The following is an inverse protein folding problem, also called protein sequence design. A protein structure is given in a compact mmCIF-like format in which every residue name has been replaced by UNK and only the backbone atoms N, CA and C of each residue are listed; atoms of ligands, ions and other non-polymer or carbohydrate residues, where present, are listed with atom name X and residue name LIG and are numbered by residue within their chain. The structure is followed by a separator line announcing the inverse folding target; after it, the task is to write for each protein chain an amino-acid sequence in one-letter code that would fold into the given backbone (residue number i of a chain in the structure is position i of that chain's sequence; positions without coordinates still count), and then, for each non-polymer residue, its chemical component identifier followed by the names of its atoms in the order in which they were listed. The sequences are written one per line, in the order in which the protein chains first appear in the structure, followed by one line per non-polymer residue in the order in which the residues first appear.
data_IF_795575114148
#
_entry.id   IF_795575114148
#
_cell.length_a   1.000
_cell.length_b   1.000
_cell.length_c   1.000
_cell.angle_alpha   90.00
_cell.angle_beta   90.00
_cell.angle_gamma   90.00
#
_symmetry.space_group_name_H-M   'P 1'
#
loop_
_entity.id
_entity.type
_entity.pdbx_description
1 polymer ?
#
# COMPACT_ATOMS: atom_id res chain seq x y z
N UNK A 1 -11.23 -27.90 7.75
CA UNK A 1 -11.65 -27.49 6.16
C UNK A 1 -10.76 -26.55 5.99
N UNK A 2 -10.32 -26.58 4.78
CA UNK A 2 -9.58 -25.88 3.56
C UNK A 2 -10.12 -24.53 3.05
N UNK A 3 -9.54 -23.59 4.16
CA UNK A 3 -10.54 -21.91 3.52
C UNK A 3 -9.99 -21.69 2.54
N UNK A 4 -10.56 -21.06 1.57
CA UNK A 4 -9.84 -20.40 0.48
C UNK A 4 -9.11 -19.17 1.04
N UNK A 5 -7.71 -18.59 0.28
CA UNK A 5 -7.12 -17.15 0.36
C UNK A 5 -8.40 -16.42 0.78
N UNK A 6 -7.86 -15.10 1.55
CA UNK A 6 -8.69 -13.59 1.34
C UNK A 6 -8.28 -13.18 0.76
N UNK A 7 -8.87 -12.34 0.40
CA UNK A 7 -8.43 -11.11 -1.22
C UNK A 7 -7.43 -10.35 -0.31
N UNK A 8 -6.37 -9.75 -0.62
CA UNK A 8 -5.56 -8.59 -0.56
C UNK A 8 -5.29 -7.20 -1.41
N UNK A 9 -6.13 -6.07 -0.99
CA UNK A 9 -5.98 -5.07 -1.74
C UNK A 9 -4.89 -4.29 -1.59
N UNK A 10 -4.16 -4.00 -2.43
CA UNK A 10 -2.58 -3.56 -1.58
C UNK A 10 -2.57 -2.39 -2.65
N UNK A 11 -3.11 -0.57 -1.50
CA UNK A 11 -2.87 0.39 -2.00
C UNK A 11 -1.42 0.89 -1.53
N UNK A 12 -0.95 1.15 -2.66
CA UNK A 12 0.00 1.76 -2.83
C UNK A 12 0.47 3.28 -3.44
N UNK A 13 0.81 4.51 -2.73
CA UNK A 13 0.40 6.15 -2.49
C UNK A 13 1.28 6.70 -1.79
N UNK A 14 1.90 7.47 -2.42
CA UNK A 14 2.51 8.68 -1.24
C UNK A 14 2.03 9.09 -0.15
N UNK A 15 2.03 9.53 0.53
CA UNK A 15 2.06 10.52 2.05
C UNK A 15 0.64 11.25 0.83
N UNK A 16 -0.54 11.80 1.88
CA UNK A 16 -1.41 12.04 1.57
C UNK A 16 -2.48 12.06 0.10
N UNK A 17 -1.74 10.86 -0.02
CA UNK A 17 -2.81 10.60 -1.68
C UNK A 17 -4.04 10.28 -1.83
N UNK A 18 -4.57 9.69 -0.41
CA UNK A 18 -5.57 9.95 -0.06
C UNK A 18 -5.82 8.34 0.36
N UNK A 19 -4.89 7.25 0.58
CA UNK A 19 -4.96 6.01 0.77
C UNK A 19 -6.13 5.46 2.18
N UNK A 20 -5.75 6.37 2.76
CA UNK A 20 -6.16 5.62 4.26
C UNK A 20 -7.96 6.26 4.43
N UNK A 21 -8.23 7.17 3.65
CA UNK A 21 -9.63 7.51 3.40
C UNK A 21 -10.31 6.81 2.40
N UNK A 22 -9.69 6.45 1.39
CA UNK A 22 -9.96 5.36 0.63
C UNK A 22 -10.20 3.77 0.81
N UNK A 23 -9.58 3.39 2.22
CA UNK A 23 -9.61 2.28 2.45
C UNK A 23 -10.74 2.25 3.51
N UNK A 24 -10.81 2.98 3.83
CA UNK A 24 -12.07 3.18 4.68
C UNK A 24 -13.42 3.28 3.96
N UNK A 25 -13.42 4.09 3.06
CA UNK A 25 -14.62 4.12 1.98
C UNK A 25 -15.05 2.38 1.72
N UNK A 26 -13.83 2.03 0.67
CA UNK A 26 -13.75 0.66 0.47
C UNK A 26 -14.41 -0.29 1.56
N UNK A 27 -14.34 -0.49 2.86
CA UNK A 27 -14.14 -0.87 4.18
C UNK A 27 -15.99 -0.90 4.44
N UNK A 28 -16.48 0.47 3.84
CA UNK A 28 -18.13 0.60 4.32
C UNK A 28 -18.82 -0.02 2.78
N UNK A 29 -18.22 0.25 1.84
CA UNK A 29 -18.89 -0.22 0.60
C UNK A 29 -19.06 -2.21 0.52
N UNK A 30 -17.99 -2.57 0.97
CA UNK A 30 -18.15 -4.28 0.70
C UNK A 30 -19.04 -4.54 1.54
N UNK A 31 -19.77 -5.68 1.57
CA UNK A 31 -20.75 -6.18 2.02
C UNK A 31 -19.86 -7.37 2.80
N UNK A 32 -18.59 -7.85 2.59
CA UNK A 32 -18.01 -8.26 3.53
C UNK A 32 -16.84 -7.79 4.26
N UNK A 33 -16.70 -8.51 5.29
CA UNK A 33 -15.51 -7.77 5.95
C UNK A 33 -13.96 -7.70 5.28
N UNK A 34 -13.52 -6.54 5.37
CA UNK A 34 -12.02 -6.14 4.90
C UNK A 34 -11.05 -5.74 6.44
N UNK A 35 -10.22 -6.50 6.61
CA UNK A 35 -9.14 -5.57 7.50
C UNK A 35 -8.32 -4.79 7.04
N UNK A 36 -8.26 -3.77 7.99
CA UNK A 36 -7.88 -2.18 7.74
C UNK A 36 -6.16 -2.84 8.08
N UNK A 37 -5.27 -2.53 7.35
CA UNK A 37 -3.66 -2.62 7.32
C UNK A 37 -3.19 -1.80 7.18
N UNK A 38 -2.64 -0.76 8.06
CA UNK A 38 -1.83 0.33 7.78
C UNK A 38 -0.30 0.63 7.80
N UNK A 39 0.65 1.23 7.24
CA UNK A 39 1.93 1.15 7.56
C UNK A 39 2.32 2.32 8.97
N UNK A 40 1.55 3.47 8.77
CA UNK A 40 1.02 4.15 9.68
C UNK A 40 0.52 3.75 11.09
N UNK A 41 0.12 2.51 10.78
CA UNK A 41 -0.69 1.84 12.66
C UNK A 41 0.84 1.30 12.50
N UNK A 42 1.63 0.50 11.78
CA UNK A 42 2.96 -0.15 12.85
C UNK A 42 3.95 0.91 13.19
N UNK A 43 4.06 2.68 12.70
CA UNK A 43 4.39 3.19 13.24
C UNK A 43 4.07 3.22 14.53
N UNK A 44 2.78 3.93 14.53
CA UNK A 44 2.36 4.39 15.49
C UNK A 44 2.31 3.36 17.01
N UNK A 45 2.23 2.15 16.84
CA UNK A 45 2.06 0.63 17.90
C UNK A 45 3.79 0.49 18.65
N UNK A 46 4.43 1.61 17.87
CA UNK A 46 6.05 1.26 18.34
C UNK A 46 6.40 2.60 19.56
N UNK A 47 7.63 1.60 19.89
CA UNK A 47 8.13 2.70 20.41
C UNK A 47 8.27 4.14 20.33
N UNK A 48 8.42 5.26 20.27
CA UNK A 48 8.84 6.59 19.96
C UNK A 48 10.85 6.89 19.85
N UNK A 49 11.06 5.83 21.18
CA UNK A 49 12.72 6.24 21.67
C UNK A 49 13.35 4.70 20.55
N UNK A 50 13.05 4.17 20.31
CA UNK A 50 13.48 3.25 19.38
C UNK A 50 13.63 3.19 17.82
N UNK A 51 12.76 3.56 17.52
CA UNK A 51 12.31 4.55 16.48
C UNK A 51 13.43 5.64 16.05
N UNK A 52 14.00 6.57 17.03
CA UNK A 52 14.61 7.59 16.94
C UNK A 52 16.26 7.05 16.79
N UNK A 53 16.76 5.51 17.46
CA UNK A 53 17.59 4.89 17.31
C UNK A 53 18.35 4.59 15.91
N UNK A 54 17.84 3.78 15.22
CA UNK A 54 17.28 3.34 13.45
C UNK A 54 16.54 3.80 13.22
N UNK A 55 15.88 4.98 12.29
CA UNK A 55 14.79 4.73 11.84
C UNK A 55 14.69 3.96 10.60
N UNK A 56 16.11 3.90 9.48
CA UNK A 56 15.75 3.34 8.47
C UNK A 56 15.31 1.83 8.62
N UNK A 57 15.87 1.19 9.58
CA UNK A 57 15.90 -0.19 10.11
C UNK A 57 14.50 -0.43 10.06
N UNK A 58 13.97 0.39 11.14
CA UNK A 58 12.93 0.56 12.07
C UNK A 58 11.91 0.24 10.71
N UNK A 59 11.38 1.49 10.00
CA UNK A 59 10.68 1.43 9.23
C UNK A 59 10.35 0.66 7.77
N UNK A 60 11.68 -0.47 7.67
CA UNK A 60 11.78 -1.32 6.84
C UNK A 60 11.23 -2.47 7.15
N UNK A 61 11.98 -2.61 8.76
CA UNK A 61 10.78 -3.86 9.60
C UNK A 61 9.39 -3.38 9.51
N UNK A 62 8.89 -2.55 9.97
CA UNK A 62 7.07 -1.80 9.96
C UNK A 62 6.69 -2.60 8.20
N UNK A 63 7.29 -2.10 7.02
CA UNK A 63 6.56 -2.06 6.24
C UNK A 63 6.61 -4.07 5.81
N UNK A 64 7.59 -4.25 5.80
CA UNK A 64 7.61 -6.06 5.99
C UNK A 64 6.68 -6.32 7.13
N UNK A 65 6.49 -6.69 8.24
CA UNK A 65 5.47 -6.33 9.64
C UNK A 65 3.92 -6.57 8.66
N UNK A 66 3.64 -5.05 7.90
CA UNK A 66 2.48 -5.07 7.26
C UNK A 66 2.39 -6.12 6.38
N UNK A 67 3.60 -6.47 5.30
CA UNK A 67 3.10 -7.98 4.46
C UNK A 67 3.09 -9.03 5.25
N UNK A 68 3.58 -9.30 6.00
CA UNK A 68 3.34 -10.80 6.79
C UNK A 68 1.70 -10.58 7.52
N UNK A 69 1.13 -9.46 8.27
CA UNK A 69 0.19 -9.25 8.60
C UNK A 69 -0.97 -9.46 7.18
N UNK A 70 -0.97 -9.11 6.12
CA UNK A 70 -1.57 -8.66 5.57
C UNK A 70 -1.73 -10.77 4.77
N UNK A 71 -0.59 -10.96 4.88
CA UNK A 71 -0.35 -12.53 4.61
C UNK A 71 -0.90 -13.63 5.87
N UNK A 72 -0.66 -13.30 6.89
CA UNK A 72 -1.32 -13.92 7.63
C UNK A 72 -2.85 -14.15 7.98
N UNK A 73 -3.58 -12.55 7.55
CA UNK A 73 -5.24 -12.56 7.49
C UNK A 73 -5.48 -13.39 6.14
N UNK A 74 -4.95 -13.35 5.08
CA UNK A 74 -5.32 -13.90 3.77
C UNK A 74 -5.46 -15.52 4.30
N UNK A 75 -4.12 -15.81 4.88
CA UNK A 75 -3.84 -17.37 5.08
C UNK A 75 -4.84 -17.81 6.16
N UNK A 76 -5.62 -17.13 7.01
CA UNK A 76 -6.81 -17.21 7.86
C UNK A 76 -8.39 -17.13 7.04
N UNK A 77 -8.26 -16.86 5.57
CA UNK A 77 -9.58 -16.38 4.46
C UNK A 77 -10.39 -14.76 4.95
N UNK A 78 -8.90 -14.18 5.78
CA UNK A 78 -10.34 -12.75 5.52
C UNK A 78 -9.57 -12.23 4.48
N UNK A 79 -10.37 -10.67 4.25
CA UNK A 79 -10.18 -9.87 3.16
C UNK A 79 -9.32 -9.11 3.94
N UNK A 80 -8.43 -8.20 3.42
CA UNK A 80 -7.23 -7.13 4.24
C UNK A 80 -7.26 -5.93 3.19
N UNK A 81 -7.62 -4.88 3.21
CA UNK A 81 -7.01 -3.75 2.40
C UNK A 81 -5.74 -3.43 3.26
N UNK A 82 -4.58 -2.95 2.53
CA UNK A 82 -3.21 -2.57 2.98
C UNK A 82 -3.39 -1.45 2.69
N UNK A 83 -2.92 -0.53 3.55
CA UNK A 83 -2.47 1.44 3.39
C UNK A 83 -0.91 1.19 3.45
N UNK A 84 -0.03 1.19 2.53
CA UNK A 84 0.71 1.44 2.71
C UNK A 84 1.71 1.78 1.43
N UNK A 85 3.06 2.57 1.71
CA UNK A 85 4.08 2.80 0.36
C UNK A 85 5.26 2.11 0.22
N UNK A 86 5.39 1.96 -0.75
CA UNK A 86 7.34 1.48 -1.51
C UNK A 86 7.80 2.76 -1.80
N UNK A 87 8.91 3.16 -1.46
CA UNK A 87 9.79 3.61 -1.74
C UNK A 87 11.67 3.49 -2.14
N UNK A 88 12.16 4.18 -3.10
CA UNK A 88 13.61 3.83 -3.35
C UNK A 88 13.88 5.12 -2.60
N UNK A 89 14.07 5.14 -1.17
CA UNK A 89 14.49 6.00 -0.74
C UNK A 89 15.52 5.75 0.27
N UNK A 90 16.96 5.55 0.79
CA UNK A 90 17.70 4.75 1.09
C UNK A 90 17.44 5.51 3.07
N UNK A 91 17.54 6.82 2.46
CA UNK A 91 16.65 7.32 3.83
C UNK A 91 15.63 6.88 4.83
N UNK A 92 14.43 6.61 4.03
CA UNK A 92 13.26 6.17 4.65
C UNK A 92 13.09 4.62 4.49
N UNK A 93 13.60 3.54 3.70
CA UNK A 93 13.15 2.21 3.58
C UNK A 93 14.75 1.58 2.84
N UNK A 94 15.10 0.72 3.60
CA UNK A 94 16.17 -0.26 2.67
C UNK A 94 15.86 -0.52 1.09
N UNK A 95 16.85 -0.60 0.15
CA UNK A 95 16.60 -0.98 -0.98
C UNK A 95 16.03 -2.63 -0.43
N UNK A 96 15.09 -3.23 -1.58
CA UNK A 96 14.26 -4.69 -1.18
C UNK A 96 12.87 -4.44 -0.61
N UNK A 97 12.52 -3.42 0.40
CA UNK A 97 11.50 -3.45 0.95
C UNK A 97 10.09 -4.11 -0.10
N UNK A 98 10.18 -3.94 -1.55
CA UNK A 98 8.96 -4.24 -2.40
C UNK A 98 9.03 -5.72 -3.04
N UNK A 99 10.39 -5.88 -2.81
CA UNK A 99 10.71 -7.32 -3.55
C UNK A 99 10.83 -8.30 -2.40
N UNK A 100 10.89 -8.49 -1.59
CA UNK A 100 10.15 -9.07 -0.05
C UNK A 100 9.22 -9.08 0.10
N UNK A 101 8.41 -8.02 -0.07
CA UNK A 101 7.17 -7.90 -0.13
C UNK A 101 6.41 -9.14 -1.46
N UNK A 102 6.92 -8.31 -2.59
CA UNK A 102 6.32 -9.34 -3.64
C UNK A 102 7.13 -10.92 -3.46
N UNK A 103 8.05 -11.11 -2.92
CA UNK A 103 8.48 -12.26 -2.39
C UNK A 103 7.52 -13.18 -1.85
N UNK A 104 7.22 -12.28 -0.73
CA UNK A 104 6.37 -13.19 0.44
C UNK A 104 4.59 -13.32 -0.20
N UNK A 105 4.16 -12.60 -1.04
CA UNK A 105 2.75 -12.38 -1.55
C UNK A 105 2.34 -13.17 -3.01
N UNK A 106 3.86 -13.15 -3.84
CA UNK A 106 3.32 -13.41 -5.06
C UNK A 106 2.24 -14.39 -5.50
N UNK A 107 2.10 -15.37 -4.31
CA UNK A 107 1.06 -16.42 -5.17
C UNK A 107 -0.02 -16.76 -4.45
N UNK A 108 0.00 -15.01 -3.78
CA UNK A 108 -1.87 -14.81 -2.60
C UNK A 108 -2.49 -13.89 -4.10
N UNK A 109 -4.14 -13.87 -4.21
CA UNK A 109 -4.76 -12.83 -4.32
C UNK A 109 -4.34 -11.84 -4.11
N UNK A 110 -3.88 -11.03 -4.43
CA UNK A 110 -3.09 -9.36 -4.27
C UNK A 110 -3.70 -8.78 -5.44
N UNK A 111 -4.66 -7.57 -5.24
CA UNK A 111 -4.50 -7.00 -6.22
C UNK A 111 -4.15 -5.26 -5.99
N UNK A 112 -2.96 -5.36 -6.50
CA UNK A 112 -2.41 -4.25 -6.38
C UNK A 112 -2.84 -2.75 -7.50
N UNK A 113 -2.53 -1.56 -6.58
CA UNK A 113 -3.22 -0.89 -6.77
C UNK A 113 -2.46 0.49 -6.54
N UNK A 114 -2.33 1.27 -7.53
CA UNK A 114 -1.73 2.64 -7.54
C UNK A 114 -2.73 3.75 -6.99
N UNK A 115 -2.33 4.35 -6.16
CA UNK A 115 -3.19 5.46 -5.61
C UNK A 115 -2.74 6.64 -5.89
N UNK A 116 -2.83 7.51 -7.22
CA UNK A 116 -2.40 8.81 -7.60
C UNK A 116 -3.05 9.87 -6.88
N UNK A 117 -2.26 11.06 -7.33
CA UNK A 117 -2.93 12.40 -6.94
C UNK A 117 -1.97 13.21 -7.44
N UNK A 118 -2.33 14.48 -8.24
CA UNK A 118 -1.49 14.75 -8.75
C UNK A 118 -0.68 15.91 -7.46
N UNK A 119 0.24 16.54 -7.82
CA UNK A 119 1.48 17.04 -6.76
C UNK A 119 0.91 18.58 -6.22
N UNK A 120 0.38 19.45 -7.21
CA UNK A 120 -0.70 20.46 -6.48
C UNK A 120 -1.74 19.86 -5.65
N UNK A 121 -2.45 18.56 -5.86
CA UNK A 121 -3.30 18.64 -4.66
C UNK A 121 -2.76 17.80 -3.25
N UNK A 122 -1.39 17.19 -3.84
CA UNK A 122 -0.23 16.57 -2.67
C UNK A 122 -0.04 17.80 -1.47
N UNK A 123 0.24 19.00 -2.12
CA UNK A 123 0.77 20.05 -1.54
C UNK A 123 -0.84 21.14 -0.60
N UNK A 124 -1.64 20.93 -1.27
CA UNK A 124 -2.75 21.23 -0.77
C UNK A 124 -3.40 20.79 0.13
N UNK A 125 -3.50 19.51 0.74
CA UNK A 125 -3.65 18.28 1.18
C UNK A 125 -2.96 18.40 2.43
N UNK A 126 -1.78 18.42 2.42
CA UNK A 126 -0.45 18.62 2.90
C UNK A 126 -0.91 19.61 4.38
N UNK A 127 -0.46 21.11 3.60
CA UNK A 127 -0.53 22.13 4.14
C UNK A 127 -1.96 21.85 4.95
N UNK A 128 -3.03 21.70 4.46
CA UNK A 128 -4.48 21.41 5.38
C UNK A 128 -4.06 20.16 6.65
N UNK A 129 -3.56 19.31 6.25
CA UNK A 129 -3.51 18.43 7.60
C UNK A 129 -2.58 18.48 8.98
N UNK A 130 -1.70 20.02 8.75
CA UNK A 130 -1.07 20.82 9.90
C UNK A 130 -0.30 19.30 10.61
N UNK A 131 -0.02 18.03 10.59
CA UNK A 131 0.44 17.25 11.68
C UNK A 131 1.54 16.43 10.89
N UNK A 132 2.25 16.57 9.01
CA UNK A 132 3.23 16.06 8.38
C UNK A 132 3.87 17.40 8.33
N UNK A 133 5.49 16.71 8.25
CA UNK A 133 6.59 17.76 7.10
C UNK A 133 5.99 17.92 6.20
N UNK A 134 5.63 19.45 5.84
CA UNK A 134 5.71 20.00 4.50
C UNK A 134 6.58 19.82 3.59
N UNK A 135 6.62 19.25 2.52
CA UNK A 135 7.43 18.86 1.43
C UNK A 135 7.80 17.36 1.54
N UNK A 136 6.91 16.34 2.48
CA UNK A 136 7.25 14.89 2.24
C UNK A 136 6.47 14.23 1.35
N UNK A 137 5.46 14.76 1.00
CA UNK A 137 4.54 14.27 0.02
C UNK A 137 5.36 13.96 -1.67
N UNK A 138 5.67 15.17 -1.80
CA UNK A 138 6.60 15.69 -2.51
C UNK A 138 7.56 14.69 -2.81
N UNK A 139 8.19 14.52 -2.22
CA UNK A 139 10.23 14.13 -2.13
C UNK A 139 8.95 12.55 -2.61
N UNK A 140 8.69 12.03 -1.59
CA UNK A 140 7.98 10.68 -1.66
C UNK A 140 7.76 10.21 -3.33
N UNK A 141 6.79 11.60 -4.14
CA UNK A 141 6.11 10.99 -5.52
C UNK A 141 7.69 10.52 -6.54
N UNK A 142 9.05 11.27 -5.96
CA UNK A 142 9.99 10.82 -6.88
C UNK A 142 10.87 9.51 -6.60
N UNK A 143 10.52 9.30 -5.59
CA UNK A 143 11.23 7.65 -5.24
C UNK A 143 9.83 6.54 -5.09
N UNK A 144 8.55 6.86 -5.36
CA UNK A 144 7.46 5.81 -5.28
C UNK A 144 8.33 4.27 -6.08
N UNK A 145 7.95 3.35 -5.43
CA UNK A 145 8.32 2.20 -6.35
C UNK A 145 6.94 1.46 -6.40
N UNK A 146 6.50 0.52 -7.19
CA UNK A 146 7.58 0.45 -8.74
C UNK A 146 6.88 1.91 -9.48
N UNK A 147 7.59 2.19 -10.39
CA UNK A 147 7.07 2.95 -11.30
C UNK A 147 5.76 2.62 -12.53
N UNK A 148 5.82 1.25 -12.62
CA UNK A 148 4.89 0.69 -13.56
C UNK A 148 4.41 -0.41 -12.62
N UNK A 149 3.54 -1.43 -13.43
CA UNK A 149 3.46 -2.80 -12.87
C UNK A 149 2.58 -2.99 -11.47
N UNK A 150 1.37 -2.12 -11.51
CA UNK A 150 -0.15 -2.12 -10.66
C UNK A 150 -0.69 -2.83 -11.80
N UNK A 151 -1.95 -3.33 -11.24
CA UNK A 151 -2.71 -4.10 -11.81
C UNK A 151 -4.13 -3.10 -11.88
N UNK A 152 -4.01 -1.96 -11.19
CA UNK A 152 -4.71 -0.84 -11.17
C UNK A 152 -4.24 0.41 -10.81
N UNK A 153 -4.61 1.61 -11.64
CA UNK A 153 -4.04 2.95 -10.92
C UNK A 153 -5.35 3.58 -10.49
N UNK A 154 -5.93 4.20 -9.85
CA UNK A 154 -7.17 5.10 -9.44
C UNK A 154 -6.41 6.85 -8.98
N UNK A 155 -6.88 8.08 -9.36
CA UNK A 155 -6.73 9.18 -9.36
C UNK A 155 -7.41 9.71 -8.33
N UNK A 156 -6.81 9.87 -7.75
CA UNK A 156 -7.48 10.31 -6.52
C UNK A 156 -7.93 12.08 -6.68
N UNK A 157 -7.47 13.30 -7.17
CA UNK A 157 -6.61 14.03 -8.12
C UNK A 157 -7.96 14.42 -8.83
N UNK A 158 -8.82 13.07 -9.88
CA UNK A 158 -9.80 13.49 -10.86
C UNK A 158 -11.29 13.64 -10.11
N UNK A 159 -11.14 11.69 -9.12
CA UNK A 159 -12.41 11.48 -8.68
C UNK A 159 -12.14 11.57 -7.21
N UNK A 160 -14.06 11.59 -6.94
CA UNK A 160 -14.28 11.30 -5.71
C UNK A 160 -14.08 10.04 -4.77
N UNK A 161 -13.76 10.53 -3.14
CA UNK A 161 -13.32 8.90 -2.66
C UNK A 161 -14.38 7.70 -3.13
N UNK A 162 -15.42 8.12 -3.52
CA UNK A 162 -17.01 7.26 -3.58
C UNK A 162 -16.67 6.39 -4.80
N UNK A 163 -16.57 7.26 -6.00
CA UNK A 163 -15.86 6.46 -7.32
C UNK A 163 -14.80 5.98 -7.57
N UNK A 164 -13.54 6.51 -6.97
CA UNK A 164 -12.33 5.59 -6.85
C UNK A 164 -12.31 4.14 -6.04
N UNK A 165 -13.68 4.22 -5.16
CA UNK A 165 -13.66 3.12 -4.44
C UNK A 165 -14.72 2.05 -5.53
N UNK A 166 -15.47 2.66 -5.83
CA UNK A 166 -16.23 2.02 -7.21
C UNK A 166 -15.50 1.20 -8.30
N UNK A 167 -14.71 2.37 -8.64
CA UNK A 167 -13.84 1.52 -9.57
C UNK A 167 -12.57 0.24 -9.05
N UNK A 168 -11.96 0.47 -8.02
CA UNK A 168 -11.26 -0.54 -7.31
C UNK A 168 -12.12 -2.08 -6.92
N UNK A 169 -13.38 -1.90 -6.75
CA UNK A 169 -14.41 -2.89 -6.59
C UNK A 169 -14.72 -3.47 -7.90
N UNK A 170 -14.78 -3.03 -8.57
CA UNK A 170 -15.32 -3.30 -9.95
C UNK A 170 -13.90 -4.37 -10.76
N UNK A 171 -12.04 -3.76 -10.51
CA UNK A 171 -11.43 -4.64 -10.73
C UNK A 171 -11.18 -5.67 -9.68
N UNK A 172 -11.72 -6.23 -8.76
CA UNK A 172 -11.79 -7.24 -7.37
C UNK A 172 -12.58 -8.15 -8.54
N UNK A 173 -13.39 -7.49 -9.06
CA UNK A 173 -14.26 -8.86 -9.85
C UNK A 173 -13.42 -9.46 -10.93
N UNK A 174 -12.29 -8.79 -11.45
CA UNK A 174 -11.84 -9.44 -12.81
C UNK A 174 -10.68 -10.38 -12.25
N UNK A 175 -10.15 -11.27 -13.08
CA UNK A 175 -8.81 -12.23 -13.22
C UNK A 175 -7.87 -11.49 -13.51
N UNK A 176 -7.64 -10.43 -13.21
CA UNK A 176 -6.13 -9.28 -13.83
C UNK A 176 -5.44 -9.07 -12.31
N UNK A 177 -4.90 -9.96 -11.53
CA UNK A 177 -4.59 -9.39 -10.20
C UNK A 177 -3.27 -10.59 -10.46
N UNK A 178 -2.35 -10.02 -11.61
CA UNK A 178 -1.02 -10.64 -11.80
C UNK A 178 -0.06 -9.70 -11.47
N UNK A 179 -0.03 -8.45 -10.88
CA UNK A 179 1.45 -7.71 -10.72
C UNK A 179 1.88 -7.86 -9.49
N UNK A 180 1.88 -8.37 -8.66
CA UNK A 180 3.13 -8.86 -7.45
C UNK A 180 3.23 -10.37 -8.41
N UNK A 181 2.99 -11.25 -9.43
CA UNK A 181 3.62 -12.06 -9.77
C UNK A 181 4.89 -11.90 -10.68
N UNK A 182 4.22 -11.15 -11.84
CA UNK A 182 4.79 -10.43 -12.72
C UNK A 182 6.20 -9.57 -12.25
N UNK A 183 5.72 -9.09 -10.91
CA UNK A 183 7.20 -8.55 -10.53
C UNK A 183 8.08 -9.81 -9.98
N UNK A 184 7.63 -10.39 -9.01
CA UNK A 184 8.57 -11.49 -8.71
C UNK A 184 9.13 -12.27 -9.94
N UNK A 185 8.53 -12.39 -10.71
CA UNK A 185 9.00 -13.12 -11.86
C UNK A 185 10.65 -11.72 -12.66
N UNK A 186 9.96 -11.10 -12.91
CA UNK A 186 11.00 -9.42 -12.88
C UNK A 186 12.48 -9.70 -11.97
N UNK A 187 11.96 -9.68 -11.13
CA UNK A 187 12.71 -10.13 -9.59
C UNK A 187 14.03 -11.06 -9.37
N UNK A 188 13.03 -12.26 -9.79
CA UNK A 188 13.88 -13.65 -10.06
C UNK A 188 15.13 -13.54 -11.10
N UNK A 189 13.62 -13.31 -12.12
CA UNK A 189 14.15 -13.51 -13.74
C UNK A 189 15.47 -12.66 -14.11
N UNK A 190 16.87 -11.55 -13.47
CA UNK A 190 17.45 -11.26 -13.55
C UNK A 190 17.72 -10.42 -14.90
N UNK A 191 16.76 -9.16 -15.26
CA UNK A 191 17.83 -8.53 -16.23
C UNK A 191 18.96 -7.74 -15.75
#
# INVERSE_FOLDING_TARGET
SDMSLGNIIWLNGVSSSGKTTLAKMLQQKFDVLYYWVAHDIFHEMNSKKLLQTDFLEFESENAIMVAHTAKMLSDLGRNVIVDSVFLDESTVQKSGVLKTTVKLLHNYPVLFVHVKCSEEELIRRERARQDRHIGQAVAQLRNLIPKEGYDFTVDTSLYSVEECAEQIMEQMNTNQKLAFKSLYEMFEGGL
#
